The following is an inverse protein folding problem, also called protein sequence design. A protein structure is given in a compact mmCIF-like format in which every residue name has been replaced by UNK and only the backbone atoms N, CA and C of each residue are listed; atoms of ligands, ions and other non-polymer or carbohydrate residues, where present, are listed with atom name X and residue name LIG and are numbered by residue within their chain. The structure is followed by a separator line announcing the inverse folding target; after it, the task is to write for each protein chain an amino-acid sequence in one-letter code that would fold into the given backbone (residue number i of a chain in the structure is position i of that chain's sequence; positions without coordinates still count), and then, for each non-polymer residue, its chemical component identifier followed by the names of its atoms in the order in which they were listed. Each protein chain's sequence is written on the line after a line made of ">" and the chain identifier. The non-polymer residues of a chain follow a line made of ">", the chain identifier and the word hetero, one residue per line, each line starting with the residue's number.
data_IF_490900434784
#
_entry.id   IF_490900434784
#
_cell.length_a   1.000
_cell.length_b   1.000
_cell.length_c   1.000
_cell.angle_alpha   90.00
_cell.angle_beta   90.00
_cell.angle_gamma   90.00
#
_symmetry.space_group_name_H-M   'P 1'
#
loop_
_entity.id
_entity.type
_entity.pdbx_description
1 polymer ?
#
# COMPACT_ATOMS: atom_id res chain seq x y z
N UNK A 1 -16.96 -21.35 27.10
CA UNK A 1 -16.19 -20.78 27.65
C UNK A 1 -16.70 -18.62 26.78
N UNK A 2 -17.08 -18.24 27.74
CA UNK A 2 -17.13 -16.89 26.86
C UNK A 2 -16.36 -16.50 26.30
N UNK A 3 -16.62 -16.02 24.88
CA UNK A 3 -15.49 -15.29 24.19
C UNK A 3 -15.04 -13.73 24.80
N UNK A 4 -14.38 -13.56 25.09
CA UNK A 4 -13.86 -11.92 25.56
C UNK A 4 -13.89 -11.56 24.60
N UNK A 5 -14.58 -10.48 24.90
CA UNK A 5 -14.90 -9.63 23.16
C UNK A 5 -13.39 -8.43 22.94
N UNK A 6 -12.93 -8.68 21.69
CA UNK A 6 -11.53 -7.91 21.65
C UNK A 6 -11.87 -6.52 21.69
N UNK A 7 -11.89 -6.39 22.54
CA UNK A 7 -11.22 -4.98 22.79
C UNK A 7 -9.99 -4.29 22.40
N UNK A 8 -10.04 -3.34 21.70
CA UNK A 8 -9.05 -2.49 20.96
C UNK A 8 -8.15 -1.32 22.20
N UNK A 9 -7.08 -1.59 22.43
CA UNK A 9 -6.02 -0.40 23.11
C UNK A 9 -6.59 0.99 23.15
N UNK A 10 -5.72 1.88 23.09
CA UNK A 10 -5.86 3.23 22.90
C UNK A 10 -4.58 3.65 21.84
N UNK A 11 -3.84 2.58 22.33
CA UNK A 11 -2.48 3.15 21.32
C UNK A 11 -2.95 2.07 20.14
N UNK A 12 -3.33 0.60 20.23
CA UNK A 12 -3.90 0.26 19.00
C UNK A 12 -5.10 1.32 18.12
N UNK A 13 -6.05 1.72 18.78
CA UNK A 13 -7.15 2.50 17.87
C UNK A 13 -6.00 3.93 17.57
N UNK A 14 -5.02 4.35 17.90
CA UNK A 14 -4.15 5.25 17.21
C UNK A 14 -3.44 5.00 16.34
N UNK A 15 -3.15 3.49 16.12
CA UNK A 15 -2.36 3.30 14.93
C UNK A 15 -3.12 2.82 13.74
N UNK A 16 -4.50 2.55 14.39
CA UNK A 16 -5.64 2.29 13.13
C UNK A 16 -6.04 3.56 12.30
N UNK A 17 -5.89 4.24 13.22
CA UNK A 17 -6.36 5.75 12.83
C UNK A 17 -5.28 6.65 11.92
N UNK A 18 -4.40 6.00 11.78
CA UNK A 18 -3.74 6.65 10.70
C UNK A 18 -3.61 5.78 9.55
N UNK A 19 -3.48 4.57 9.53
CA UNK A 19 -4.22 4.14 7.74
C UNK A 19 -5.46 4.33 7.71
N UNK A 20 -6.71 5.03 8.27
CA UNK A 20 -7.25 6.15 7.60
C UNK A 20 -7.10 7.22 7.65
N UNK A 21 -6.11 7.85 7.97
CA UNK A 21 -5.72 9.59 7.23
C UNK A 21 -4.97 8.94 5.96
N UNK A 22 -4.06 8.09 6.04
CA UNK A 22 -3.05 8.05 4.90
C UNK A 22 -3.68 7.48 3.48
N UNK A 23 -4.60 6.56 4.10
CA UNK A 23 -5.68 5.77 2.66
C UNK A 23 -6.42 7.00 1.87
N UNK A 24 -6.89 8.37 2.56
CA UNK A 24 -7.28 9.23 1.66
C UNK A 24 -6.31 9.87 0.75
N UNK A 25 -5.11 10.26 1.54
CA UNK A 25 -3.87 11.01 0.41
C UNK A 25 -3.75 9.49 -0.94
N UNK A 26 -3.66 8.15 -0.97
CA UNK A 26 -3.69 7.46 -1.53
C UNK A 26 -5.01 7.17 -2.81
N UNK A 27 -6.20 7.76 -1.88
CA UNK A 27 -7.27 7.68 -2.90
C UNK A 27 -7.61 9.02 -3.87
N UNK A 28 -6.49 9.97 -3.28
CA UNK A 28 -6.55 11.45 -3.82
C UNK A 28 -5.82 11.27 -5.21
N UNK A 29 -4.57 10.69 -4.92
CA UNK A 29 -3.15 10.23 -5.86
C UNK A 29 -3.85 9.70 -6.83
N UNK A 30 -4.61 8.76 -6.49
CA UNK A 30 -4.68 7.95 -7.35
C UNK A 30 -6.16 8.04 -8.76
N UNK A 31 -6.89 9.69 -7.55
CA UNK A 31 -7.61 10.28 -9.19
C UNK A 31 -7.82 11.33 -9.30
N UNK A 32 -7.76 12.48 -8.14
CA UNK A 32 -7.64 13.71 -8.55
C UNK A 32 -6.42 14.49 -8.82
N UNK A 33 -5.12 13.99 -8.15
CA UNK A 33 -3.90 14.52 -8.45
C UNK A 33 -3.85 14.88 -9.79
N UNK A 34 -3.87 12.83 -10.67
CA UNK A 34 -3.71 12.92 -11.93
C UNK A 34 -4.50 14.20 -12.87
N UNK A 35 -5.52 14.46 -12.69
CA UNK A 35 -6.42 15.52 -13.06
C UNK A 35 -5.94 16.90 -12.68
N UNK A 36 -6.02 17.36 -11.65
CA UNK A 36 -4.98 18.16 -11.80
C UNK A 36 -3.97 18.51 -12.28
N UNK A 37 -3.43 17.61 -12.19
CA UNK A 37 -1.36 18.08 -13.09
C UNK A 37 -2.02 18.19 -14.56
N UNK A 38 -2.53 17.25 -14.97
CA UNK A 38 -2.87 17.07 -16.63
C UNK A 38 -3.31 18.49 -16.94
N UNK A 39 -4.48 19.07 -16.11
CA UNK A 39 -5.30 20.42 -16.05
C UNK A 39 -4.00 21.69 -16.76
N UNK A 40 -2.69 21.48 -15.41
CA UNK A 40 -1.77 22.12 -15.65
C UNK A 40 -0.82 22.08 -16.41
N UNK A 41 -0.59 20.47 -16.92
CA UNK A 41 0.28 20.15 -17.84
C UNK A 41 -0.10 20.61 -19.29
N UNK A 42 -1.47 21.14 -19.74
CA UNK A 42 -2.45 21.43 -20.91
C UNK A 42 -1.99 22.79 -20.83
N UNK A 43 -2.31 24.06 -19.62
CA UNK A 43 -2.26 25.59 -19.74
C UNK A 43 -0.92 25.14 -20.19
N UNK A 44 -0.11 24.83 -19.37
CA UNK A 44 1.52 25.07 -19.94
C UNK A 44 1.94 24.58 -21.32
N UNK A 45 1.16 24.23 -22.09
CA UNK A 45 1.35 23.92 -23.23
C UNK A 45 2.02 22.02 -23.54
N UNK A 46 1.97 21.47 -22.55
CA UNK A 46 2.69 20.16 -22.66
C UNK A 46 1.36 19.11 -23.34
N UNK A 47 2.13 18.67 -24.26
CA UNK A 47 1.07 17.78 -24.90
C UNK A 47 0.46 16.18 -24.13
N UNK A 48 -0.41 15.74 -24.74
CA UNK A 48 -1.31 14.94 -23.90
C UNK A 48 -0.11 13.37 -23.65
N UNK A 49 0.69 12.97 -24.53
CA UNK A 49 1.67 12.07 -24.77
C UNK A 49 2.53 12.46 -23.54
N UNK A 50 3.13 13.70 -23.54
CA UNK A 50 4.29 14.18 -22.49
C UNK A 50 3.84 14.21 -21.22
N UNK A 51 2.74 14.48 -21.04
CA UNK A 51 2.25 14.77 -19.49
C UNK A 51 1.91 13.45 -18.77
N UNK A 52 1.52 12.31 -19.60
CA UNK A 52 1.41 11.40 -19.28
C UNK A 52 2.73 10.52 -18.64
N UNK A 53 4.17 10.56 -19.94
CA UNK A 53 5.10 10.60 -19.66
C UNK A 53 5.98 10.86 -18.34
N UNK A 54 6.09 12.30 -18.48
CA UNK A 54 6.43 12.76 -17.02
C UNK A 54 5.69 12.45 -15.54
N UNK A 55 4.33 12.15 -15.49
CA UNK A 55 3.53 11.54 -14.61
C UNK A 55 4.27 10.02 -14.15
N UNK A 56 4.80 9.26 -15.23
CA UNK A 56 4.94 8.06 -15.34
C UNK A 56 6.49 8.17 -14.60
N UNK A 57 7.19 8.47 -14.87
CA UNK A 57 8.85 9.26 -14.71
C UNK A 57 8.67 9.60 -13.09
N UNK A 58 7.97 10.62 -12.85
CA UNK A 58 7.81 10.98 -11.78
C UNK A 58 7.10 9.98 -10.88
N UNK A 59 6.68 9.13 -10.89
CA UNK A 59 6.67 7.80 -10.16
C UNK A 59 7.95 6.91 -10.25
N UNK A 60 8.25 6.53 -11.37
CA UNK A 60 9.14 6.03 -10.92
C UNK A 60 10.76 6.61 -10.14
N UNK A 61 10.77 7.67 -10.19
CA UNK A 61 11.57 8.45 -9.52
C UNK A 61 11.15 7.91 -7.99
N UNK A 62 10.32 8.11 -8.01
CA UNK A 62 9.95 8.01 -6.44
C UNK A 62 9.95 6.33 -6.21
N UNK A 63 9.71 5.46 -7.09
CA UNK A 63 9.86 4.21 -6.31
C UNK A 63 11.67 3.79 -6.33
N UNK A 64 12.48 4.55 -6.95
CA UNK A 64 13.92 3.90 -6.83
C UNK A 64 14.33 4.93 -5.48
N UNK A 65 14.06 6.07 -5.49
CA UNK A 65 14.70 6.85 -3.94
C UNK A 65 13.93 6.00 -2.63
N UNK A 66 12.48 5.94 -3.07
CA UNK A 66 11.75 5.12 -1.91
C UNK A 66 12.54 3.80 -1.86
N UNK A 67 12.90 2.96 -2.34
CA UNK A 67 13.60 1.65 -2.37
C UNK A 67 15.08 2.05 -1.97
N UNK A 68 15.58 2.74 -2.53
CA UNK A 68 17.26 2.67 -1.42
C UNK A 68 16.88 3.88 -0.05
N UNK A 69 15.91 4.84 0.33
CA UNK A 69 15.60 5.04 1.61
C UNK A 69 15.37 4.26 2.21
N UNK A 70 14.52 3.53 2.11
CA UNK A 70 13.86 2.68 3.30
C UNK A 70 14.49 2.30 4.10
N UNK A 71 15.08 1.10 3.41
CA UNK A 71 15.90 0.58 4.54
C UNK A 71 16.82 1.52 5.11
N UNK A 72 17.39 2.34 4.55
CA UNK A 72 18.79 3.28 5.10
C UNK A 72 17.91 4.23 6.41
N UNK A 73 16.75 4.59 6.10
CA UNK A 73 16.10 4.97 7.03
C UNK A 73 15.26 4.17 8.31
N UNK A 74 14.99 3.09 7.79
CA UNK A 74 14.70 2.16 8.25
C UNK A 74 15.52 1.18 9.77
N UNK A 75 16.71 1.06 9.14
CA UNK A 75 18.28 0.74 10.17
C UNK A 75 18.29 1.99 11.24
N UNK A 76 18.28 2.99 10.85
CA UNK A 76 18.29 4.25 11.55
C UNK A 76 17.37 4.61 12.51
N UNK A 77 15.91 4.18 12.19
CA UNK A 77 15.01 4.28 13.41
C UNK A 77 14.72 3.09 13.97
N UNK A 78 15.61 1.78 13.83
CA UNK A 78 15.38 1.21 15.07
C UNK A 78 16.85 1.30 16.33
N UNK A 79 17.30 2.54 15.71
CA UNK A 79 17.77 3.45 16.85
C UNK A 79 17.03 3.83 17.84
N UNK A 80 17.85 3.61 19.24
CA UNK A 80 16.70 4.12 20.31
C UNK A 80 16.57 5.63 20.53
N UNK A 81 14.77 5.67 20.53
CA UNK A 81 14.27 7.02 20.14
C UNK A 81 14.37 7.43 18.76
N UNK A 82 14.64 6.76 18.02
CA UNK A 82 14.74 7.62 16.26
C UNK A 82 13.35 7.31 15.79
N UNK A 83 13.05 5.97 15.63
CA UNK A 83 11.68 5.84 14.81
C UNK A 83 10.75 6.67 14.73
N UNK A 84 10.28 7.42 16.09
CA UNK A 84 8.88 8.49 16.21
C UNK A 84 9.69 9.86 15.51
N UNK A 85 10.48 10.57 15.15
CA UNK A 85 11.36 11.40 14.84
C UNK A 85 11.89 11.35 13.66
N UNK A 86 11.93 9.95 12.98
CA UNK A 86 11.47 10.28 11.33
C UNK A 86 10.61 9.66 10.84
N UNK A 87 9.57 8.90 11.20
CA UNK A 87 8.11 8.95 11.10
C UNK A 87 7.85 10.31 11.02
N UNK A 88 7.72 11.29 12.00
CA UNK A 88 6.97 12.49 12.00
C UNK A 88 7.93 13.47 10.85
N UNK A 89 9.20 13.15 10.52
CA UNK A 89 9.85 13.63 9.40
C UNK A 89 9.00 13.90 7.99
N UNK A 90 8.54 12.06 7.69
CA UNK A 90 8.72 11.69 6.39
C UNK A 90 6.88 12.14 6.81
N UNK A 91 5.62 12.06 7.70
CA UNK A 91 5.03 12.21 7.73
C UNK A 91 4.47 13.74 7.34
N UNK A 92 5.40 15.08 7.99
CA UNK A 92 5.23 16.35 7.55
C UNK A 92 5.76 16.52 6.59
N UNK A 93 6.89 16.58 5.65
CA UNK A 93 6.62 16.44 4.10
C UNK A 93 6.27 15.93 3.35
N UNK A 94 5.56 14.99 3.62
CA UNK A 94 4.15 13.92 3.10
C UNK A 94 2.90 15.36 3.40
N UNK A 95 2.33 15.53 4.43
CA UNK A 95 1.43 16.46 4.38
C UNK A 95 1.80 17.77 3.84
N UNK A 96 3.04 18.62 4.09
CA UNK A 96 3.13 19.68 4.10
C UNK A 96 3.41 20.16 2.05
N UNK A 97 3.70 18.70 1.50
CA UNK A 97 3.52 18.46 0.03
C UNK A 97 2.68 18.33 -0.68
N UNK A 98 1.69 17.91 0.35
CA UNK A 98 0.27 17.72 -0.16
C UNK A 98 -0.16 19.07 -0.44
N UNK A 99 -0.21 19.71 0.73
CA UNK A 99 -0.64 21.56 0.66
C UNK A 99 0.31 22.02 -0.54
N UNK A 100 1.21 21.91 -0.30
CA UNK A 100 1.97 22.72 -1.58
C UNK A 100 1.48 22.43 -3.14
N UNK A 101 1.59 21.11 -3.10
CA UNK A 101 0.63 20.60 -4.27
C UNK A 101 -0.52 21.57 -4.96
N UNK A 102 -1.07 21.98 -4.06
CA UNK A 102 -2.72 22.69 -3.74
C UNK A 102 -2.08 24.25 -4.48
N UNK A 103 -1.01 24.67 -4.15
CA UNK A 103 -0.03 25.85 -4.27
C UNK A 103 0.65 25.85 -5.54
N UNK A 104 1.05 24.99 -6.29
CA UNK A 104 1.77 24.77 -7.43
C UNK A 104 0.59 25.88 -8.67
N UNK A 105 1.30 26.55 -9.51
CA UNK A 105 0.17 27.02 -10.52
C UNK A 105 1.11 26.85 -11.75
N UNK A 106 1.93 25.84 -11.83
CA UNK A 106 2.53 25.40 -13.04
C UNK A 106 2.56 24.14 -13.09
N UNK A 107 3.00 23.23 -13.71
CA UNK A 107 2.75 21.94 -14.22
C UNK A 107 4.17 20.60 -13.62
N UNK A 108 5.81 21.83 -13.78
CA UNK A 108 6.51 21.05 -13.37
C UNK A 108 6.88 21.43 -11.84
N UNK A 109 6.47 22.51 -10.88
CA UNK A 109 6.81 22.57 -10.03
C UNK A 109 5.70 21.45 -8.91
N UNK A 110 4.36 21.50 -9.84
CA UNK A 110 3.51 20.82 -9.21
C UNK A 110 4.20 19.24 -9.09
N UNK A 111 4.90 18.57 -9.99
CA UNK A 111 5.26 17.43 -10.52
C UNK A 111 6.44 17.16 -9.66
N UNK A 112 7.50 18.44 -9.05
CA UNK A 112 8.67 17.77 -8.16
C UNK A 112 7.97 18.14 -7.10
N UNK A 113 6.90 18.79 -6.29
CA UNK A 113 6.12 18.66 -5.49
C UNK A 113 5.56 17.04 -4.87
N UNK A 114 4.90 16.95 -5.77
CA UNK A 114 4.31 15.44 -6.02
C UNK A 114 5.37 14.85 -5.66
N UNK A 115 6.62 14.27 -6.19
CA UNK A 115 7.79 13.41 -6.01
C UNK A 115 7.40 13.92 -4.80
N UNK A 116 8.33 14.82 -3.98
CA UNK A 116 8.42 15.12 -2.50
C UNK A 116 7.14 14.35 -1.60
N UNK A 117 6.43 14.67 -1.91
CA UNK A 117 5.26 14.24 -0.91
C UNK A 117 4.90 12.92 -0.93
N UNK A 118 4.92 12.28 -2.26
CA UNK A 118 4.81 11.08 -2.37
C UNK A 118 6.07 9.92 -1.61
N UNK A 119 7.47 10.62 -1.66
CA UNK A 119 8.26 9.81 -0.77
C UNK A 119 8.07 10.28 0.51
N UNK A 120 7.64 11.39 1.12
CA UNK A 120 7.50 11.36 2.10
C UNK A 120 6.37 10.71 3.13
N UNK A 121 5.42 10.26 2.28
CA UNK A 121 4.22 9.54 2.31
C UNK A 121 4.80 8.23 2.32
N UNK A 122 5.38 7.57 1.54
CA UNK A 122 5.93 6.35 1.44
C UNK A 122 6.87 5.80 2.79
N UNK A 123 7.60 7.08 2.89
CA UNK A 123 8.55 6.88 3.95
C UNK A 123 7.63 6.73 5.29
N UNK A 124 6.93 7.31 5.41
CA UNK A 124 6.13 7.35 6.51
C UNK A 124 5.06 5.91 7.01
N UNK A 125 4.69 5.11 5.77
CA UNK A 125 4.32 3.42 5.90
C UNK A 125 5.18 2.86 6.33
N UNK A 126 5.92 3.26 5.67
CA UNK A 126 7.36 2.03 6.32
C UNK A 126 7.47 2.06 8.06
N UNK A 127 7.61 2.88 8.22
CA UNK A 127 7.72 3.42 9.76
C UNK A 127 6.52 3.14 10.68
N UNK A 128 5.32 3.48 9.68
CA UNK A 128 3.81 3.17 11.01
C UNK A 128 4.13 1.42 10.71
N UNK A 129 3.92 1.03 9.54
CA UNK A 129 4.20 -1.08 9.80
C UNK A 129 5.18 -1.43 10.75
N UNK A 130 6.20 -0.98 10.68
CA UNK A 130 7.71 -1.23 11.65
C UNK A 130 7.22 -1.23 13.27
N UNK A 131 6.15 -0.10 13.48
CA UNK A 131 5.60 0.55 14.42
C UNK A 131 4.78 -1.01 15.41
N UNK A 132 4.34 -1.94 14.16
CA UNK A 132 3.16 -2.97 14.78
C UNK A 132 3.12 -3.84 16.06
N UNK A 133 5.13 -4.31 15.56
CA UNK A 133 5.64 -4.63 17.41
C UNK A 133 5.47 -3.70 18.58
N UNK A 134 5.53 -2.65 18.55
CA UNK A 134 5.70 -1.75 19.90
C UNK A 134 4.00 -1.25 19.72
N UNK A 135 3.27 -1.68 18.97
CA UNK A 135 2.01 -0.66 19.34
C UNK A 135 0.92 -2.44 19.92
N UNK A 136 1.10 -3.56 19.80
CA UNK A 136 0.11 -4.62 19.99
C UNK A 136 1.41 -6.31 20.24
N UNK A 137 1.12 -6.64 21.02
CA UNK A 137 1.42 -8.38 21.15
C UNK A 137 1.29 -8.89 19.39
N UNK A 138 2.02 -10.35 19.40
CA UNK A 138 2.12 -11.35 18.57
C UNK A 138 0.82 -11.87 17.87
N UNK A 139 -0.08 -12.18 19.24
CA UNK A 139 -1.02 -12.72 19.44
C UNK A 139 -2.27 -11.81 18.83
N UNK A 140 -2.62 -10.61 18.50
CA UNK A 140 -2.94 -9.41 18.67
C UNK A 140 -3.37 -9.13 17.20
N UNK A 141 -1.49 -8.99 16.52
CA UNK A 141 -0.91 -8.29 15.22
C UNK A 141 -2.12 -8.43 14.15
N UNK A 142 -2.35 -10.12 14.22
CA UNK A 142 -3.42 -10.23 12.70
C UNK A 142 -4.67 -9.29 12.66
N UNK A 143 -5.27 -9.16 13.77
CA UNK A 143 -6.61 -8.33 14.14
C UNK A 143 -6.18 -7.14 14.10
N UNK A 144 -5.11 -6.63 14.67
CA UNK A 144 -5.17 -5.01 14.82
C UNK A 144 -4.27 -4.44 12.83
N UNK A 145 -3.74 -5.68 12.21
CA UNK A 145 -3.62 -4.99 10.98
C UNK A 145 -4.57 -5.13 9.92
N UNK A 146 -5.71 -6.27 10.08
CA UNK A 146 -6.76 -6.27 9.43
C UNK A 146 -7.76 -5.05 9.69
N UNK A 147 -7.74 -4.62 11.07
CA UNK A 147 -8.79 -3.38 11.39
C UNK A 147 -8.13 -2.05 10.93
N UNK A 148 -6.72 -2.20 10.80
CA UNK A 148 -6.21 -0.66 10.01
C UNK A 148 -6.49 -1.10 8.45
N UNK A 149 -6.31 -1.72 7.66
CA UNK A 149 -6.63 -1.95 6.77
C UNK A 149 -8.13 -1.64 6.29
N UNK A 150 -9.38 -2.29 7.45
CA UNK A 150 -10.50 -2.08 6.87
C UNK A 150 -11.16 -0.71 7.35
N UNK A 151 -10.47 -0.28 8.46
CA UNK A 151 -10.90 1.32 8.86
C UNK A 151 -10.38 2.13 7.91
N UNK A 152 -9.24 2.10 7.16
CA UNK A 152 -8.42 2.35 5.85
C UNK A 152 -9.66 2.51 4.81
N UNK A 153 -10.16 1.39 4.51
CA UNK A 153 -10.82 1.39 3.16
C UNK A 153 -11.92 2.56 3.10
N UNK A 154 -12.86 2.19 4.19
CA UNK A 154 -13.87 3.16 5.09
C UNK A 154 -13.65 4.64 5.23
N UNK A 155 -12.79 4.55 5.71
CA UNK A 155 -12.42 6.10 6.46
C UNK A 155 -12.27 7.09 5.45
N UNK A 156 -10.89 6.57 4.36
CA UNK A 156 -10.85 7.46 3.18
C UNK A 156 -11.57 7.55 2.30
N UNK A 157 -12.73 6.81 1.75
CA UNK A 157 -13.92 7.50 1.38
C UNK A 157 -14.88 8.59 1.76
N UNK A 158 -14.50 8.86 3.30
CA UNK A 158 -15.56 10.43 4.25
C UNK A 158 -14.90 11.52 3.05
N UNK A 159 -13.42 11.92 3.07
CA UNK A 159 -13.25 13.57 2.71
C UNK A 159 -12.56 13.05 1.19
N UNK A 160 -12.93 11.64 0.54
CA UNK A 160 -12.37 11.52 -0.88
C UNK A 160 -14.18 11.75 -1.08
N UNK A 161 -15.65 11.71 -0.60
CA UNK A 161 -16.47 12.16 -1.23
C UNK A 161 -16.56 13.81 -0.92
N UNK A 162 -15.87 13.90 0.08
CA UNK A 162 -16.19 15.46 0.20
C UNK A 162 -15.08 16.46 -0.81
N UNK A 163 -14.34 15.51 -1.25
CA UNK A 163 -13.59 16.68 -1.85
C UNK A 163 -13.96 16.38 -3.49
N UNK A 164 -14.46 15.11 -4.13
CA UNK A 164 -15.18 14.82 -5.13
C UNK A 164 -16.19 16.11 -5.48
N UNK A 165 -17.32 16.07 -4.50
CA UNK A 165 -18.15 16.96 -4.27
C UNK A 165 -17.94 18.27 -4.68
N UNK A 166 -17.21 18.73 -4.18
CA UNK A 166 -16.75 19.82 -4.29
C UNK A 166 -16.00 20.26 -5.53
N UNK A 167 -15.24 19.49 -5.90
CA UNK A 167 -14.90 19.17 -7.23
C UNK A 167 -16.06 19.29 -8.35
N UNK A 168 -16.69 18.27 -8.55
CA UNK A 168 -18.06 18.21 -9.10
C UNK A 168 -18.79 19.52 -9.38
N UNK A 169 -19.15 20.18 -7.96
CA UNK A 169 -20.02 21.20 -7.61
C UNK A 169 -19.60 22.62 -7.79
N UNK A 170 -18.10 22.20 -8.33
CA UNK A 170 -17.71 23.85 -7.97
C UNK A 170 -17.90 24.95 -8.52
N UNK A 171 -18.46 24.57 -10.29
CA UNK A 171 -19.26 25.51 -11.24
C UNK A 171 -20.54 25.88 -10.57
N UNK A 172 -21.36 25.16 -9.55
CA UNK A 172 -22.94 25.72 -9.31
C UNK A 172 -22.35 26.81 -7.74
N UNK A 173 -21.46 26.72 -7.44
CA UNK A 173 -20.76 27.24 -6.07
C UNK A 173 -19.80 28.76 -6.44
N UNK A 174 -19.79 28.84 -8.06
CA UNK A 174 -19.38 29.75 -8.80
C UNK A 174 -17.59 29.44 -8.76
N UNK A 175 -16.78 28.54 -8.36
CA UNK A 175 -15.64 28.76 -7.84
C UNK A 175 -15.20 27.81 -9.15
N UNK A 176 -13.77 28.41 -9.42
CA UNK A 176 -12.90 27.63 -10.61
C UNK A 176 -12.73 25.62 -9.98
N UNK A 177 -12.87 25.10 -11.20
CA UNK A 177 -12.14 23.63 -10.86
C UNK A 177 -10.42 23.50 -10.60
N UNK A 178 -9.91 24.61 -10.60
CA UNK A 178 -8.34 24.37 -9.46
C UNK A 178 -8.44 25.10 -8.63
N UNK A 179 -9.43 25.66 -8.16
CA UNK A 179 -9.19 26.41 -6.57
C UNK A 179 -9.99 25.23 -6.11
N UNK A 180 -10.97 24.26 -6.50
CA UNK A 180 -11.94 23.68 -5.87
C UNK A 180 -11.08 22.04 -5.45
N UNK A 181 -9.85 22.15 -6.41
CA UNK A 181 -9.00 20.98 -6.53
C UNK A 181 -7.64 20.95 -5.11
N UNK A 182 -7.47 22.33 -5.50
CA UNK A 182 -6.62 23.10 -4.44
C UNK A 182 -7.01 22.96 -2.32
N UNK A 183 -8.24 23.00 -2.19
CA UNK A 183 -9.51 22.88 -1.57
C UNK A 183 -8.95 21.41 -0.82
N UNK A 184 -9.46 20.65 -1.86
CA UNK A 184 -9.43 19.22 -1.87
C UNK A 184 -7.71 18.51 -1.50
N UNK A 185 -6.80 19.00 -1.52
CA UNK A 185 -5.80 18.72 -1.10
C UNK A 185 -5.52 19.09 -0.14
N UNK A 186 -5.73 20.57 0.58
CA UNK A 186 -5.81 20.86 1.81
C UNK A 186 -6.24 20.20 2.84
N UNK A 187 -7.79 19.78 2.21
CA UNK A 187 -8.97 18.71 3.26
C UNK A 187 -8.36 17.50 3.71
N UNK A 188 -7.39 16.82 2.35
CA UNK A 188 -6.79 15.66 2.28
C UNK A 188 -5.50 15.84 3.41
N UNK A 189 -5.33 16.45 3.42
CA UNK A 189 -3.29 16.92 4.20
C UNK A 189 -4.07 16.84 5.49
N UNK A 190 -5.24 17.65 5.84
CA UNK A 190 -5.92 18.28 7.48
C UNK A 190 -6.23 17.00 7.81
N UNK A 191 -6.89 16.31 7.11
CA UNK A 191 -7.65 14.91 7.32
C UNK A 191 -6.37 13.80 8.17
N UNK A 192 -5.30 13.58 7.17
CA UNK A 192 -4.09 12.88 7.86
C UNK A 192 -3.22 13.21 8.94
N UNK A 193 -3.51 14.29 8.74
CA UNK A 193 -2.30 15.23 9.63
C UNK A 193 -3.27 14.67 11.32
N UNK A 194 -4.81 15.34 11.20
CA UNK A 194 -5.52 15.14 12.31
C UNK A 194 -6.10 13.54 13.06
N UNK A 195 -6.10 12.88 11.78
CA UNK A 195 -6.11 11.45 12.45
C UNK A 195 -4.54 11.03 12.81
N UNK A 196 -3.51 11.52 12.25
CA UNK A 196 -2.19 10.86 12.85
C UNK A 196 -2.06 11.30 14.33
N UNK A 197 -2.60 12.40 14.82
CA UNK A 197 -2.46 13.45 15.82
C UNK A 197 -2.51 12.39 16.92
N UNK A 198 -3.06 11.32 17.28
CA UNK A 198 -3.22 10.49 18.29
C UNK A 198 -1.94 9.96 18.37
N UNK A 199 -1.85 8.93 17.49
CA UNK A 199 -0.58 7.86 17.19
C UNK A 199 0.73 8.90 17.50
N UNK A 200 0.93 10.33 16.88
CA UNK A 200 1.86 11.09 17.58
C UNK A 200 2.08 11.45 19.10
N UNK A 201 1.03 11.36 19.70
CA UNK A 201 0.96 11.51 21.31
C UNK A 201 1.17 10.50 21.84
N UNK A 202 0.68 9.34 21.60
CA UNK A 202 0.75 7.82 22.78
C UNK A 202 1.65 7.22 22.42
N UNK A 203 2.56 7.10 20.63
CA UNK A 203 3.73 6.20 20.68
C UNK A 203 4.62 6.60 21.18
N UNK A 204 5.33 4.82 22.01
CA UNK A 204 6.56 4.85 22.27
C UNK A 204 7.13 4.39 21.45
N UNK A 205 8.49 4.33 21.04
CA UNK A 205 9.12 2.97 20.72
C UNK A 205 9.40 1.98 22.11
N UNK A 206 9.22 0.91 21.86
CA UNK A 206 9.56 0.14 22.68
C UNK A 206 10.74 -1.13 22.57
N UNK A 207 10.67 -1.65 21.37
CA UNK A 207 11.92 -2.24 20.65
C UNK A 207 12.95 -1.38 19.82
N UNK A 208 14.55 -1.48 20.47
CA UNK A 208 15.54 -0.34 19.61
C UNK A 208 16.42 -1.68 19.51
N UNK A 209 17.49 -0.72 18.66
CA UNK A 209 19.08 -1.50 18.80
C UNK A 209 19.60 0.21 19.50
N UNK A 210 20.49 -0.72 20.66
CA UNK A 210 21.02 0.67 21.44
C UNK A 210 22.76 0.44 20.05
N UNK A 211 22.70 1.54 20.39
CA UNK A 211 23.86 2.47 19.44
C UNK A 211 24.95 3.49 20.20
N UNK A 212 26.07 3.02 20.92
CA UNK A 212 26.64 3.44 21.57
C UNK A 212 27.49 4.84 20.97
N UNK A 213 28.11 4.73 19.33
CA UNK A 213 28.32 6.05 18.58
C UNK A 213 28.29 6.01 17.14
N UNK A 214 28.27 7.14 16.65
CA UNK A 214 27.88 6.87 15.02
C UNK A 214 27.07 6.24 14.35
N UNK A 215 25.36 6.38 14.74
CA UNK A 215 24.77 5.75 14.01
C UNK A 215 24.42 5.61 12.97
N UNK A 216 24.59 6.91 12.10
CA UNK A 216 24.19 6.97 10.91
C UNK A 216 24.77 6.04 10.26
N UNK A 217 26.87 6.17 10.20
CA UNK A 217 27.81 5.03 9.76
C UNK A 217 27.84 3.38 10.24
N UNK A 218 27.08 3.61 11.40
CA UNK A 218 27.14 2.03 11.87
C UNK A 218 25.02 1.44 10.93
N UNK A 219 24.64 2.39 10.44
CA UNK A 219 23.31 1.68 9.86
C UNK A 219 23.30 1.57 8.66
N UNK A 220 24.64 2.02 7.88
CA UNK A 220 24.94 1.84 6.75
C UNK A 220 25.74 0.30 6.60
N UNK A 221 26.59 0.09 7.87
CA UNK A 221 27.29 -0.83 7.89
C UNK A 221 26.09 -2.39 8.03
N UNK A 222 25.44 -2.36 9.26
CA UNK A 222 24.39 -2.99 9.60
C UNK A 222 23.16 -3.37 8.19
N UNK A 223 23.13 -2.56 7.37
CA UNK A 223 22.07 -2.90 6.39
C UNK A 223 23.18 -3.39 5.42
N UNK A 224 24.25 -3.43 5.33
CA UNK A 224 24.97 -4.06 4.22
C UNK A 224 25.17 -5.70 4.92
N UNK A 225 25.38 -5.88 6.10
CA UNK A 225 25.38 -6.93 7.21
C UNK A 225 23.72 -7.79 6.82
N UNK A 226 22.91 -7.11 6.91
CA UNK A 226 21.86 -7.69 7.06
C UNK A 226 21.37 -7.98 5.57
N UNK A 227 21.48 -7.34 4.63
CA UNK A 227 21.63 -7.95 3.38
C UNK A 227 22.34 -8.89 2.61
N UNK A 228 23.51 -9.13 3.55
CA UNK A 228 24.41 -10.12 3.28
C UNK A 228 23.72 -11.48 4.23
N UNK A 229 23.62 -11.38 4.99
CA UNK A 229 22.76 -12.79 6.35
C UNK A 229 21.11 -12.65 5.91
N UNK A 230 20.67 -12.08 4.98
CA UNK A 230 19.69 -12.28 4.53
C UNK A 230 18.91 -13.68 4.08
N UNK A 231 19.54 -14.03 3.32
CA UNK A 231 19.89 -15.52 2.76
C UNK A 231 19.99 -16.32 4.03
N UNK A 232 20.76 -16.32 5.09
CA UNK A 232 20.66 -17.04 6.36
C UNK A 232 19.22 -17.19 6.76
N UNK A 233 18.74 -16.12 7.17
CA UNK A 233 17.35 -16.25 7.78
C UNK A 233 16.10 -16.83 6.67
N UNK A 234 16.70 -18.16 6.70
CA UNK A 234 15.71 -18.87 5.44
C UNK A 234 13.83 -18.20 5.50
N UNK A 235 13.75 -18.29 6.36
CA UNK A 235 12.37 -18.12 6.97
C UNK A 235 11.78 -16.97 6.24
N UNK A 236 12.63 -15.46 6.63
CA UNK A 236 12.44 -14.06 6.16
C UNK A 236 12.59 -14.07 4.76
N UNK A 237 14.12 -14.76 4.29
CA UNK A 237 14.33 -14.73 2.90
C UNK A 237 13.37 -15.14 1.44
N UNK A 238 12.20 -16.50 2.17
CA UNK A 238 11.51 -17.43 1.20
C UNK A 238 9.84 -16.22 1.27
N UNK A 239 9.76 -15.90 2.60
CA UNK A 239 8.61 -15.27 2.38
C UNK A 239 8.51 -13.83 2.08
N UNK A 240 9.72 -12.89 1.83
CA UNK A 240 9.84 -11.91 1.24
C UNK A 240 9.70 -11.83 -0.55
N UNK A 241 10.58 -13.10 -0.86
CA UNK A 241 10.64 -13.95 -2.21
C UNK A 241 9.05 -14.43 -2.56
N UNK A 242 8.18 -14.60 -1.86
CA UNK A 242 6.95 -15.27 -1.91
C UNK A 242 6.01 -13.74 -1.86
N UNK A 243 6.53 -13.02 -0.88
CA UNK A 243 5.30 -11.64 -1.06
C UNK A 243 5.50 -10.86 -1.97
N UNK A 244 6.80 -10.75 -2.55
CA UNK A 244 7.44 -10.09 -4.43
C UNK A 244 6.18 -10.54 -5.38
N UNK A 245 6.27 -11.78 -5.50
CA UNK A 245 5.48 -12.69 -6.07
C UNK A 245 4.04 -12.14 -6.06
N UNK A 246 3.44 -12.52 -5.36
CA UNK A 246 2.35 -12.95 -5.07
C UNK A 246 1.46 -11.07 -5.14
N UNK A 247 2.09 -10.30 -4.04
CA UNK A 247 1.56 -9.03 -3.80
C UNK A 247 1.63 -8.32 -5.34
N UNK A 248 2.76 -8.72 -6.11
CA UNK A 248 2.78 -8.06 -7.61
C UNK A 248 1.58 -8.98 -8.55
N UNK A 249 1.62 -9.91 -8.09
CA UNK A 249 -0.06 -10.16 -8.78
C UNK A 249 -1.08 -9.47 -8.54
N UNK A 250 -1.61 -9.11 -7.14
CA UNK A 250 -2.32 -8.73 -6.40
C UNK A 250 -2.30 -6.73 -7.10
N UNK A 251 -1.69 -6.26 -6.79
CA UNK A 251 -0.91 -4.90 -7.23
C UNK A 251 -1.68 -4.41 -9.54
N UNK A 252 -0.88 -5.47 -9.84
CA UNK A 252 -1.10 -5.42 -10.86
C UNK A 252 -2.82 -5.44 -11.41
N UNK A 253 -3.45 -6.58 -10.63
CA UNK A 253 -4.95 -6.39 -11.21
C UNK A 253 -5.55 -5.27 -10.14
N UNK A 254 -5.36 -4.69 -9.38
CA UNK A 254 -5.66 -3.33 -9.25
C UNK A 254 -5.51 -2.11 -10.06
N UNK A 255 -4.26 -1.95 -10.34
CA UNK A 255 -3.69 -1.03 -11.40
C UNK A 255 -4.37 -1.22 -12.29
N UNK A 256 -4.15 -2.00 -12.81
CA UNK A 256 -4.81 -2.60 -14.22
C UNK A 256 -6.14 -2.86 -14.85
N UNK A 257 -6.75 -3.21 -13.93
CA UNK A 257 -8.44 -3.59 -13.76
C UNK A 257 -9.14 -2.21 -14.89
N UNK A 258 -9.30 -1.03 -14.99
CA UNK A 258 -9.69 -0.26 -15.50
C UNK A 258 -9.22 -0.25 -16.94
N UNK A 259 -7.63 -0.46 -17.16
CA UNK A 259 -7.22 -0.58 -18.82
C UNK A 259 -7.60 -2.07 -19.17
N UNK A 260 -7.77 -2.84 -18.43
CA UNK A 260 -8.39 -4.42 -19.33
C UNK A 260 -9.58 -4.32 -19.63
N UNK A 261 -10.41 -3.63 -18.70
CA UNK A 261 -11.75 -3.13 -19.11
C UNK A 261 -12.31 -2.70 -19.48
N UNK A 262 -11.49 -1.44 -20.44
CA UNK A 262 -11.18 -0.52 -21.17
C UNK A 262 -10.68 -1.91 -22.33
N UNK A 263 -9.80 -2.08 -22.45
CA UNK A 263 -9.34 -2.86 -23.94
C UNK A 263 -10.46 -4.17 -24.43
N UNK A 264 -11.63 -4.80 -23.72
CA UNK A 264 -12.35 -5.47 -23.38
C UNK A 264 -13.87 -4.83 -24.15
N UNK A 265 -14.09 -3.49 -24.06
CA UNK A 265 -14.73 -2.52 -24.80
C UNK A 265 -16.07 -2.37 -23.82
N UNK A 266 -15.53 -2.31 -22.23
CA UNK A 266 -16.60 -2.53 -21.36
C UNK A 266 -16.84 -1.07 -20.99
N UNK A 267 -18.02 -0.69 -20.43
CA UNK A 267 -18.58 0.38 -20.29
C UNK A 267 -17.58 0.89 -18.79
N UNK A 268 -17.34 2.57 -19.47
CA UNK A 268 -15.99 2.95 -18.57
C UNK A 268 -17.14 3.51 -17.11
N UNK A 269 -18.52 3.64 -17.18
CA UNK A 269 -18.89 4.22 -15.72
C UNK A 269 -19.17 2.92 -14.92
N UNK A 270 -19.58 1.83 -15.60
CA UNK A 270 -19.50 0.67 -14.96
C UNK A 270 -18.38 0.44 -14.08
N UNK A 271 -16.57 0.28 -14.66
CA UNK A 271 -16.01 -0.20 -14.93
C UNK A 271 -15.34 0.77 -13.12
N UNK A 272 -15.79 2.12 -13.05
CA UNK A 272 -15.28 2.91 -12.21
C UNK A 272 -16.67 2.85 -10.90
N UNK A 273 -17.47 2.35 -11.14
CA UNK A 273 -18.08 1.84 -9.79
C UNK A 273 -18.13 0.42 -9.55
N UNK A 274 -17.29 -0.40 -10.28
CA UNK A 274 -17.10 -1.71 -9.88
C UNK A 274 -15.82 -1.69 -8.76
N UNK A 275 -14.56 -0.50 -9.42
CA UNK A 275 -13.90 -0.65 -8.09
C UNK A 275 -14.28 0.07 -7.21
N UNK A 276 -15.36 1.05 -7.52
CA UNK A 276 -16.01 1.15 -6.09
C UNK A 276 -16.63 0.34 -4.89
N UNK A 277 -16.81 -0.70 -5.16
CA UNK A 277 -18.17 -2.04 -4.62
C UNK A 277 -16.63 -3.14 -4.05
N UNK A 278 -15.37 -2.80 -5.06
CA UNK A 278 -13.66 -3.75 -4.22
C UNK A 278 -13.74 -2.42 -2.98
N UNK A 279 -13.59 -1.28 -2.77
CA UNK A 279 -13.40 -0.87 -1.49
C UNK A 279 -14.58 -1.63 -0.06
N UNK A 280 -16.01 -1.12 -0.48
CA UNK A 280 -17.08 -1.56 -0.20
C UNK A 280 -16.74 -2.59 0.40
N UNK A 281 -16.28 -4.30 -0.21
CA UNK A 281 -16.72 -5.25 -0.23
C UNK A 281 -15.20 -5.32 0.84
N UNK A 282 -14.08 -4.92 0.59
CA UNK A 282 -12.87 -5.12 1.57
C UNK A 282 -12.80 -4.63 2.63
N UNK A 283 -13.97 -3.80 3.27
CA UNK A 283 -14.31 -3.29 4.47
C UNK A 283 -14.52 -4.38 5.47
N UNK A 284 -15.51 -5.03 5.42
CA UNK A 284 -16.31 -5.90 5.89
C UNK A 284 -15.08 -7.06 5.64
N UNK A 285 -14.96 -7.62 4.96
CA UNK A 285 -13.77 -9.03 4.35
C UNK A 285 -12.42 -8.79 4.85
N UNK A 286 -11.97 -7.61 5.28
CA UNK A 286 -10.57 -7.46 6.18
C UNK A 286 -10.82 -7.70 7.86
N UNK A 287 -12.32 -7.28 7.91
CA UNK A 287 -12.66 -7.26 9.68
C UNK A 287 -12.86 -8.99 9.64
N UNK A 288 -13.14 -9.58 8.42
CA UNK A 288 -13.95 -11.49 8.54
C UNK A 288 -12.51 -12.06 8.65
N UNK A 289 -11.30 -11.77 8.08
CA UNK A 289 -9.59 -12.30 8.14
C UNK A 289 -9.82 -11.81 9.14
N UNK A 290 -9.97 -10.75 10.02
CA UNK A 290 -9.32 -10.39 10.84
C UNK A 290 -9.94 -11.29 12.47
N UNK A 291 -10.79 -11.75 12.38
CA UNK A 291 -11.49 -12.46 13.21
C UNK A 291 -10.87 -14.09 12.99
N UNK A 292 -10.89 -14.72 11.54
CA UNK A 292 -10.81 -15.82 11.39
C UNK A 292 -9.27 -16.04 12.28
N UNK A 293 -8.12 -14.89 12.03
CA UNK A 293 -7.05 -15.13 12.37
C UNK A 293 -7.00 -15.44 14.18
N UNK A 294 -7.93 -15.23 15.02
CA UNK A 294 -8.29 -15.78 15.89
C UNK A 294 -8.27 -17.38 16.20
N UNK A 295 -8.41 -17.61 15.39
CA UNK A 295 -9.28 -19.33 14.93
C UNK A 295 -8.05 -19.75 14.03
N UNK A 296 -7.49 -19.33 12.80
CA UNK A 296 -6.59 -20.30 12.08
C UNK A 296 -5.38 -19.06 12.01
N UNK A 297 -3.83 -19.11 12.13
CA UNK A 297 -2.82 -18.78 11.84
C UNK A 297 -2.17 -17.53 10.24
N UNK A 298 -2.18 -17.08 10.78
CA UNK A 298 -1.69 -16.46 9.48
C UNK A 298 -1.24 -17.33 8.20
N UNK A 299 -0.35 -18.27 8.49
CA UNK A 299 0.44 -18.78 7.95
C UNK A 299 -0.76 -20.00 7.30
N UNK A 300 -1.94 -20.41 7.82
CA UNK A 300 -2.98 -20.74 7.12
C UNK A 300 -3.86 -20.22 6.28
N UNK A 301 -4.39 -18.54 6.65
CA UNK A 301 -4.72 -17.47 5.99
C UNK A 301 -4.39 -17.01 4.72
N UNK A 302 -2.99 -16.54 4.41
CA UNK A 302 -2.42 -16.18 3.59
C UNK A 302 -2.09 -17.29 2.63
N UNK A 303 -2.39 -18.05 2.74
CA UNK A 303 -2.03 -19.16 0.88
C UNK A 303 -3.84 -19.32 1.07
N UNK A 304 -5.03 -19.24 1.36
CA UNK A 304 -6.11 -19.07 1.05
C UNK A 304 -6.29 -18.18 -0.14
N UNK A 305 -5.74 -17.13 0.46
CA UNK A 305 -6.27 -15.25 -0.48
C UNK A 305 -4.95 -15.65 -1.45
N UNK A 306 -4.11 -15.92 -1.70
CA UNK A 306 -3.14 -16.07 -2.96
C UNK A 306 -4.33 -17.50 -3.78
N UNK A 307 -4.42 -18.45 -3.34
CA UNK A 307 -5.04 -19.40 -4.14
C UNK A 307 -6.46 -19.12 -4.69
N UNK A 308 -7.17 -17.87 -3.95
CA UNK A 308 -8.27 -17.30 -4.02
C UNK A 308 -7.98 -16.53 -5.45
N UNK A 309 -6.93 -15.80 -5.56
CA UNK A 309 -6.24 -14.62 -6.54
C UNK A 309 -5.94 -15.27 -7.75
N UNK A 310 -5.18 -16.44 -7.30
CA UNK A 310 -5.13 -17.61 -8.49
C UNK A 310 -6.58 -17.79 -9.36
N UNK A 311 -7.09 -18.27 -9.06
CA UNK A 311 -8.61 -18.11 -9.28
C UNK A 311 -9.24 -16.83 -9.97
N UNK A 312 -8.85 -15.62 -9.11
CA UNK A 312 -9.33 -14.51 -9.64
C UNK A 312 -9.09 -14.29 -10.69
N UNK A 313 -7.45 -14.51 -11.54
CA UNK A 313 -6.61 -14.49 -12.77
C UNK A 313 -6.97 -15.46 -13.76
N UNK A 314 -7.73 -16.70 -13.07
CA UNK A 314 -8.26 -17.74 -14.18
C UNK A 314 -9.70 -17.21 -14.35
N UNK A 315 -10.42 -16.53 -13.40
CA UNK A 315 -11.75 -15.88 -14.28
C UNK A 315 -11.49 -14.59 -14.83
N UNK A 316 -10.43 -14.02 -14.81
CA UNK A 316 -10.66 -12.73 -15.82
C UNK A 316 -9.92 -13.34 -17.02
N UNK A 317 -9.13 -14.51 -17.30
CA UNK A 317 -8.71 -14.97 -18.74
C UNK A 317 -10.20 -15.51 -19.53
N UNK A 318 -11.25 -15.99 -18.47
CA UNK A 318 -12.52 -15.70 -19.50
C UNK A 318 -13.49 -14.79 -19.78
N UNK A 319 -13.10 -13.63 -18.98
CA UNK A 319 -13.83 -12.22 -19.07
C UNK A 319 -14.39 -11.58 -20.48
N UNK A 320 -15.66 -11.64 -21.07
CA UNK A 320 -15.86 -10.72 -22.23
C UNK A 320 -17.38 -9.95 -21.75
N UNK A 321 -17.70 -9.74 -20.55
CA UNK A 321 -19.29 -9.28 -20.30
C UNK A 321 -18.60 -8.28 -19.03
N UNK A 322 -19.84 -7.43 -19.08
CA UNK A 322 -20.03 -6.28 -17.99
C UNK A 322 -20.06 -6.99 -16.52
N UNK A 323 -21.20 -7.98 -16.37
CA UNK A 323 -21.15 -8.52 -15.43
C UNK A 323 -20.62 -8.80 -14.34
N UNK A 324 -19.88 -9.91 -15.30
CA UNK A 324 -18.14 -10.57 -15.25
C UNK A 324 -17.20 -9.85 -14.12
N UNK A 325 -16.94 -8.23 -14.54
CA UNK A 325 -16.03 -7.46 -13.99
C UNK A 325 -16.67 -6.95 -13.00
N UNK A 326 -17.84 -7.41 -12.86
CA UNK A 326 -18.63 -6.91 -11.31
C UNK A 326 -18.13 -7.96 -10.33
N UNK A 327 -18.16 -8.76 -10.52
CA UNK A 327 -17.99 -10.43 -9.82
C UNK A 327 -16.55 -10.24 -9.75
N UNK A 328 -15.68 -10.13 -10.80
CA UNK A 328 -14.10 -10.17 -10.74
C UNK A 328 -13.98 -8.74 -9.49
N UNK A 329 -14.53 -7.94 -9.34
CA UNK A 329 -14.35 -6.75 -8.65
C UNK A 329 -14.66 -6.90 -6.51
N UNK A 330 -15.77 -7.42 -6.87
CA UNK A 330 -16.42 -8.35 -5.42
C UNK A 330 -15.12 -9.68 -5.03
N UNK A 331 -14.91 -10.19 -5.67
CA UNK A 331 -14.07 -11.49 -5.66
C UNK A 331 -12.88 -10.99 -4.86
N UNK A 332 -11.64 -9.56 -6.16
CA UNK A 332 -11.08 -9.11 -5.47
C UNK A 332 -11.01 -8.73 -3.95
N UNK A 333 -12.21 -7.29 -3.82
CA UNK A 333 -12.72 -7.07 -2.74
C UNK A 333 -12.64 -7.77 -1.39
N UNK A 334 -12.89 -9.31 -1.78
CA UNK A 334 -12.85 -10.04 -0.53
C UNK A 334 -11.78 -10.79 -0.05
N UNK A 335 -10.73 -10.52 -0.71
CA UNK A 335 -9.18 -11.10 -0.47
C UNK A 335 -8.54 -9.95 -0.12
N UNK A 336 -8.40 -8.71 -0.95
CA UNK A 336 -7.12 -7.47 -0.93
C UNK A 336 -6.92 -7.47 0.50
N UNK A 337 -8.28 -6.49 1.64
CA UNK A 337 -7.57 -6.48 2.75
C UNK A 337 -6.99 -7.77 3.50
N UNK A 338 -7.46 -9.26 3.19
CA UNK A 338 -7.33 -9.74 3.98
C UNK A 338 -5.63 -10.26 3.56
N UNK A 339 -5.34 -10.33 2.34
CA UNK A 339 -4.09 -10.82 2.16
C UNK A 339 -2.70 -9.56 2.61
N UNK A 340 -2.99 -8.52 2.22
CA UNK A 340 -2.35 -7.41 2.50
C UNK A 340 -2.19 -7.16 3.95
N UNK A 341 -3.10 -7.35 4.99
CA UNK A 341 -3.05 -7.04 6.62
C UNK A 341 -2.30 -8.64 7.20
N UNK A 342 -2.60 -9.50 6.37
CA UNK A 342 -2.02 -10.67 7.31
C UNK A 342 -0.79 -11.01 6.74
N UNK A 343 -0.21 -10.47 5.86
CA UNK A 343 1.34 -10.49 5.12
C UNK A 343 1.87 -9.40 6.14
N UNK A 344 1.47 -8.11 6.33
CA UNK A 344 1.98 -7.44 7.01
C UNK A 344 2.36 -7.82 8.50
N UNK A 345 1.39 -8.55 8.88
CA UNK A 345 1.50 -9.01 10.54
C UNK A 345 2.22 -10.48 10.69
N UNK A 346 2.36 -10.85 9.49
CA UNK A 346 2.73 -12.13 9.82
C UNK A 346 4.15 -11.74 9.74
N UNK A 347 4.77 -11.02 8.58
CA UNK A 347 6.18 -10.36 8.29
C UNK A 347 7.02 -9.72 9.90
N UNK A 348 6.09 -8.86 10.45
CA UNK A 348 6.08 -8.19 11.98
C UNK A 348 6.52 -9.97 12.74
N UNK A 349 5.91 -10.45 13.07
CA UNK A 349 6.27 -11.99 13.27
C UNK A 349 7.26 -12.19 12.97
N UNK A 350 7.97 -12.79 12.07
CA UNK A 350 8.90 -13.57 12.06
C UNK A 350 10.30 -12.34 11.89
N UNK A 351 10.01 -11.51 11.93
CA UNK A 351 11.36 -10.81 12.30
C UNK A 351 11.69 -10.15 13.36
N UNK A 352 12.79 -10.08 13.92
CA UNK A 352 13.51 -9.59 15.05
C UNK A 352 12.91 -7.96 14.98
N UNK A 353 11.89 -7.90 16.18
CA UNK A 353 11.26 -6.93 16.48
C UNK A 353 12.30 -5.34 16.83
N UNK A 354 12.99 -5.65 17.01
CA UNK A 354 14.25 -5.05 17.34
C UNK A 354 14.85 -4.06 16.19
N UNK A 355 14.98 -4.86 15.27
CA UNK A 355 15.20 -4.39 13.84
C UNK A 355 13.83 -4.08 12.91
N UNK A 356 12.73 -3.74 13.20
CA UNK A 356 11.63 -4.15 12.30
C UNK A 356 11.25 -2.51 11.32
N UNK A 357 12.35 -1.55 11.70
CA UNK A 357 12.35 -0.54 10.57
C UNK A 357 12.98 -1.06 9.34
N UNK A 358 14.24 -1.46 9.68
CA UNK A 358 15.35 -2.29 8.53
C UNK A 358 14.45 -2.94 7.49
N UNK A 359 13.82 -4.36 8.50
CA UNK A 359 13.33 -5.66 7.76
C UNK A 359 12.00 -5.10 6.83
N UNK A 360 11.00 -3.99 7.75
CA UNK A 360 10.39 -3.49 6.88
C UNK A 360 10.28 -2.36 5.64
N UNK A 361 11.36 -1.76 5.73
CA UNK A 361 12.33 -0.77 4.41
C UNK A 361 12.34 -2.16 3.69
N UNK A 362 12.98 -3.50 3.38
CA UNK A 362 13.25 -4.86 2.72
C UNK A 362 11.61 -4.96 1.87
N UNK A 363 10.68 -5.01 2.68
CA UNK A 363 9.06 -5.32 2.86
C UNK A 363 8.49 -4.23 1.88
N UNK A 364 8.95 -3.14 2.18
CA UNK A 364 8.17 -1.72 1.19
C UNK A 364 9.11 -1.97 -0.10
N UNK A 365 10.26 -2.80 -0.33
CA UNK A 365 10.82 -2.70 -1.58
C UNK A 365 10.39 -3.92 -2.34
N UNK A 366 9.92 -4.88 -1.59
CA UNK A 366 9.25 -5.85 -2.38
C UNK A 366 7.35 -5.44 -2.69
N UNK A 367 7.18 -4.61 -1.80
CA UNK A 367 5.53 -4.19 -2.17
C UNK A 367 6.31 -3.38 -3.52
N UNK A 368 6.74 -2.22 -3.33
CA UNK A 368 6.57 -0.99 -4.51
C UNK A 368 7.36 -1.43 -5.49
N UNK A 369 8.60 -2.50 -5.39
CA UNK A 369 8.96 -3.26 -6.63
C UNK A 369 7.76 -4.09 -7.22
N UNK A 370 6.91 -4.51 -6.91
CA UNK A 370 5.41 -5.34 -7.26
C UNK A 370 4.72 -4.29 -7.70
N UNK A 371 4.11 -4.64 -8.85
CA UNK A 371 3.54 -4.20 -10.25
C UNK A 371 3.90 -4.03 -11.10
N UNK A 372 5.80 -4.01 -11.06
CA UNK A 372 6.39 -4.33 -12.34
C UNK A 372 6.44 -5.24 -13.09
N UNK A 373 6.87 -6.72 -12.26
CA UNK A 373 6.32 -7.95 -13.20
C UNK A 373 5.21 -8.30 -14.20
N UNK A 374 4.35 -7.89 -13.07
CA UNK A 374 3.22 -8.31 -13.00
C UNK A 374 2.66 -7.85 -14.26
N UNK A 375 2.79 -6.45 -14.61
CA UNK A 375 2.50 -5.19 -15.72
C UNK A 375 3.27 -5.56 -16.59
N UNK A 376 4.36 -5.82 -16.79
CA UNK A 376 5.23 -6.75 -17.72
C UNK A 376 4.79 -7.97 -18.71
N UNK A 377 4.57 -8.64 -17.71
CA UNK A 377 4.11 -10.11 -17.82
C UNK A 377 2.39 -10.21 -18.62
N UNK A 378 1.81 -8.89 -18.26
CA UNK A 378 0.63 -8.61 -18.81
C UNK A 378 0.43 -7.84 -19.98
N UNK A 379 1.45 -7.20 -20.32
CA UNK A 379 2.42 -6.12 -21.28
C UNK A 379 2.71 -6.85 -22.61
N UNK A 380 3.56 -8.25 -22.09
CA UNK A 380 4.31 -9.01 -23.47
C UNK A 380 3.34 -10.33 -23.85
N UNK A 381 2.40 -10.61 -22.56
CA UNK A 381 1.42 -11.83 -22.76
C UNK A 381 0.22 -10.95 -23.76
N UNK A 382 0.22 -9.79 -23.52
CA UNK A 382 -1.26 -8.85 -24.62
C UNK A 382 -0.42 -9.06 -25.96
N UNK A 383 0.45 -8.60 -25.70
CA UNK A 383 1.73 -8.39 -27.20
C UNK A 383 1.53 -9.39 -28.49
N UNK A 384 1.99 -10.26 -27.28
CA UNK A 384 2.37 -11.50 -28.04
C UNK A 384 1.34 -12.89 -28.40
N UNK A 385 0.40 -12.10 -28.05
CA UNK A 385 -0.80 -13.14 -28.18
C UNK A 385 -2.12 -12.33 -28.76
N UNK A 386 -1.66 -11.10 -29.13
CA UNK A 386 -3.15 -10.07 -29.18
C UNK A 386 -4.18 -9.92 -28.56
N UNK A 387 -4.07 -10.86 -27.22
CA UNK A 387 -5.44 -10.91 -26.53
C UNK A 387 -5.20 -10.57 -25.01
N UNK A 388 -5.90 -9.35 -24.40
CA UNK A 388 -5.88 -8.63 -23.32
C UNK A 388 -5.73 -9.83 -22.00
N UNK A 389 -7.11 -10.85 -22.04
CA UNK A 389 -7.72 -11.68 -21.44
C UNK A 389 -6.33 -12.49 -20.95
N UNK A 390 -5.65 -13.16 -22.24
CA UNK A 390 -4.31 -13.94 -22.03
C UNK A 390 -3.44 -12.78 -21.18
N UNK A 391 -3.03 -11.47 -21.51
CA UNK A 391 -1.87 -11.22 -20.51
C UNK A 391 -2.83 -10.98 -18.97
N UNK A 392 -3.48 -10.58 -18.60
CA UNK A 392 -4.04 -10.78 -17.60
C UNK A 392 -4.26 -11.95 -16.62
N UNK A 393 -4.44 -13.05 -17.77
CA UNK A 393 -4.56 -15.05 -16.85
C UNK A 393 -3.26 -15.10 -16.37
N UNK A 394 -2.19 -14.74 -17.46
CA UNK A 394 -1.12 -14.70 -17.25
C UNK A 394 -0.47 -14.94 -15.85
N UNK A 395 -0.35 -13.58 -14.88
CA UNK A 395 -0.43 -13.13 -13.50
C UNK A 395 -0.92 -14.45 -13.06
N UNK A 396 -1.53 -15.51 -13.35
CA UNK A 396 -1.78 -16.53 -12.34
C UNK A 396 -0.46 -17.27 -11.75
N UNK A 397 0.66 -16.95 -12.67
CA UNK A 397 1.67 -17.98 -12.50
C UNK A 397 2.72 -17.04 -11.18
N UNK A 398 2.91 -15.87 -11.20
CA UNK A 398 2.76 -15.19 -10.24
C UNK A 398 2.48 -15.45 -8.59
N UNK A 399 1.18 -15.86 -8.68
CA UNK A 399 0.37 -15.93 -7.56
C UNK A 399 0.49 -18.05 -7.38
N UNK A 400 0.84 -18.69 -8.25
CA UNK A 400 1.29 -19.92 -7.97
C UNK A 400 2.50 -20.05 -7.41
N UNK A 401 3.76 -19.57 -8.12
CA UNK A 401 4.92 -19.57 -7.39
C UNK A 401 5.32 -18.58 -6.28
N UNK A 402 4.79 -17.51 -6.15
CA UNK A 402 4.24 -17.06 -4.87
C UNK A 402 3.54 -18.07 -3.55
N UNK A 403 2.73 -18.90 -3.92
CA UNK A 403 1.79 -19.98 -3.16
C UNK A 403 2.87 -20.86 -2.73
N UNK A 404 3.64 -21.41 -3.78
CA UNK A 404 4.92 -22.63 -2.99
C UNK A 404 6.14 -22.07 -2.51
N UNK A 405 6.40 -20.34 -3.08
CA UNK A 405 7.17 -20.18 -2.35
C UNK A 405 7.17 -19.74 -0.27
N UNK A 406 5.89 -19.15 -0.38
CA UNK A 406 5.21 -19.19 0.96
C UNK A 406 4.94 -20.05 1.91
N UNK A 407 4.62 -21.59 1.13
CA UNK A 407 4.52 -23.08 2.19
C UNK A 407 5.97 -23.33 2.26
N UNK A 408 7.23 -23.00 1.34
CA UNK A 408 8.35 -22.90 1.73
C UNK A 408 9.11 -22.24 3.00
N UNK A 409 8.50 -20.88 3.00
CA UNK A 409 8.72 -20.05 4.08
C UNK A 409 8.30 -20.69 5.56
N UNK A 410 7.04 -21.19 5.38
CA UNK A 410 6.67 -21.65 6.20
C UNK A 410 6.63 -23.23 6.63
N UNK A 411 7.76 -24.01 6.05
CA UNK A 411 8.33 -25.28 6.13
C UNK A 411 10.04 -24.84 7.12
N UNK A 412 9.89 -23.90 6.59
CA UNK A 412 11.68 -23.82 7.16
C UNK A 412 11.34 -23.19 9.03
N UNK A 413 10.39 -22.89 9.36
CA UNK A 413 9.26 -22.03 10.40
C UNK A 413 9.64 -23.31 11.15
N UNK A 414 8.95 -24.35 11.02
CA UNK A 414 8.77 -25.90 11.87
C UNK A 414 10.17 -26.51 12.40
N UNK A 415 11.26 -26.40 10.95
CA UNK A 415 12.46 -26.61 10.85
C UNK A 415 13.51 -25.85 12.28
N UNK A 416 13.03 -24.86 12.75
CA UNK A 416 13.47 -24.14 13.79
C UNK A 416 13.44 -24.56 15.02
N UNK A 417 11.91 -25.31 15.57
CA UNK A 417 10.78 -25.29 16.67
C UNK A 417 11.34 -26.27 16.88
N UNK A 418 11.61 -27.79 15.98
CA UNK A 418 12.56 -28.60 16.81
C UNK A 418 13.82 -29.23 16.81
#
# INVERSE_FOLDING_TARGET
>A
MQKKKFKVTPLERAWILYDVGNSAFVLMIATLVPIFFNALAEAGGVSKVNYLAYWGYASSVVTVITAVLGPILGTLADTKNFKKPIFMLCLFVGVLGCCAMGAARTWLPFLVVFIVAKIGFSGSLVFYDSMLGDVTTPERMDMVSSRGYAWGYIGSCVPFVVCLALVLGSSAIGMSQMTALTIALFITAAWWLVTTLPLLRRYRQVNYVEVEQHAIRQSFVRIGHTLKHLYEDKQVFWFLLAFFCYIDGVYTIIDMATAYGTALGLDTTGLLLALRVTQIVAFPSALIFGRLSAKYPSSQLIPVCIAAYTGIAVFAFFLTQQWQFWVLAVMVGMFQGGVQALSRSHFAKIIPAEKSGEYFGLFDICGKGASFLGTMIVSVGSQLTGSANVGVGSIAVLFVIGFVLFRVSCRTEHAKQV
#
